data_IF_100973918593
#
_entry.id   IF_100973918593
#
_cell.length_a   1.000
_cell.length_b   1.000
_cell.length_c   1.000
_cell.angle_alpha   90.00
_cell.angle_beta   90.00
_cell.angle_gamma   90.00
#
_symmetry.space_group_name_H-M   'P 1'
#
loop_
_entity.id
_entity.type
_entity.pdbx_description
1 polymer ?
#
# COMPACT_ATOMS: atom_id res chain seq x y z
N UNK A 1 44.62 -48.04 9.89
CA UNK A 1 45.00 -46.36 9.86
C UNK A 1 43.79 -46.01 9.06
N UNK A 2 42.84 -45.33 9.88
CA UNK A 2 41.51 -45.13 9.53
C UNK A 2 41.69 -43.27 9.66
N UNK A 3 41.38 -42.76 8.63
CA UNK A 3 41.80 -40.91 8.09
C UNK A 3 40.35 -40.25 8.45
N UNK A 4 40.19 -40.26 9.14
CA UNK A 4 39.06 -39.04 9.48
C UNK A 4 39.43 -37.68 8.86
N UNK A 5 38.34 -37.41 7.84
CA UNK A 5 37.95 -36.15 7.33
C UNK A 5 37.48 -35.11 8.13
N UNK A 6 37.75 -34.15 8.72
CA UNK A 6 36.65 -32.97 9.25
C UNK A 6 35.68 -32.51 8.13
N UNK A 7 34.97 -32.11 8.17
CA UNK A 7 34.39 -31.19 7.10
C UNK A 7 33.92 -30.01 7.76
N UNK A 8 34.55 -29.26 8.06
CA UNK A 8 33.92 -27.68 7.77
C UNK A 8 32.73 -27.48 7.33
N UNK A 9 31.83 -27.15 8.03
CA UNK A 9 30.39 -26.68 7.81
C UNK A 9 30.58 -24.76 7.49
N UNK A 10 30.73 -24.94 6.22
CA UNK A 10 30.73 -23.13 5.92
C UNK A 10 29.33 -22.73 6.02
N UNK A 11 28.70 -22.00 7.55
CA UNK A 11 27.67 -21.15 8.00
C UNK A 11 27.53 -19.88 6.93
N UNK A 12 26.84 -20.25 5.68
CA UNK A 12 26.48 -18.81 5.06
C UNK A 12 25.05 -18.16 5.56
N UNK A 13 25.50 -17.49 6.54
CA UNK A 13 24.19 -16.98 7.48
C UNK A 13 23.91 -15.97 6.20
N UNK A 14 22.35 -16.07 6.25
CA UNK A 14 21.62 -15.35 5.07
C UNK A 14 21.59 -13.94 5.82
N UNK A 15 22.17 -12.89 5.09
CA UNK A 15 22.28 -11.35 5.19
C UNK A 15 20.29 -11.03 4.88
N UNK A 16 19.40 -11.04 5.99
CA UNK A 16 18.37 -10.51 5.78
C UNK A 16 18.91 -9.14 5.21
N UNK A 17 18.23 -8.59 4.19
CA UNK A 17 18.39 -6.91 3.89
C UNK A 17 17.74 -6.52 4.88
N UNK A 18 18.35 -5.12 5.58
CA UNK A 18 17.88 -4.68 6.13
C UNK A 18 17.06 -3.86 5.48
N UNK A 19 15.61 -3.64 6.79
CA UNK A 19 14.35 -2.98 6.57
C UNK A 19 14.77 -1.56 6.24
N UNK A 20 14.23 -0.66 5.36
CA UNK A 20 14.70 0.26 4.68
C UNK A 20 14.15 1.40 5.77
N UNK A 21 14.80 2.28 6.41
CA UNK A 21 14.29 2.49 7.71
C UNK A 21 14.38 4.68 8.12
N UNK A 22 14.05 4.92 6.94
CA UNK A 22 14.42 6.12 6.74
C UNK A 22 13.52 7.25 7.88
N UNK A 23 14.28 8.15 8.73
CA UNK A 23 13.26 8.79 9.38
C UNK A 23 13.79 10.51 8.78
N UNK A 24 13.36 11.36 7.88
CA UNK A 24 13.16 12.69 7.58
C UNK A 24 12.37 13.41 8.69
N UNK A 25 12.33 13.44 10.21
CA UNK A 25 11.84 13.69 11.27
C UNK A 25 11.67 15.11 11.41
N UNK A 26 10.89 16.31 11.74
CA UNK A 26 11.11 17.39 11.53
C UNK A 26 12.37 18.34 11.93
N UNK A 27 12.84 17.55 12.88
CA UNK A 27 13.98 18.46 13.36
C UNK A 27 15.31 18.27 12.95
N UNK A 28 15.04 17.04 11.94
CA UNK A 28 16.04 16.70 11.03
C UNK A 28 16.70 17.96 10.02
N UNK A 29 18.32 17.63 10.22
CA UNK A 29 18.57 18.40 9.02
C UNK A 29 18.91 18.22 7.83
N UNK A 30 18.19 17.26 7.44
CA UNK A 30 18.24 16.41 6.02
C UNK A 30 16.41 16.82 5.84
N UNK A 31 15.48 17.43 6.47
CA UNK A 31 14.25 17.61 6.52
C UNK A 31 14.07 19.02 5.26
N UNK A 32 14.46 18.50 4.02
CA UNK A 32 14.40 19.22 2.95
C UNK A 32 13.18 18.99 2.42
N UNK A 33 12.04 18.71 2.35
CA UNK A 33 10.52 18.54 2.25
C UNK A 33 9.42 19.44 3.35
N UNK A 34 10.18 19.47 4.28
CA UNK A 34 9.73 20.42 5.20
C UNK A 34 7.96 19.55 5.70
N UNK A 35 8.75 18.08 6.51
CA UNK A 35 7.73 17.45 7.01
C UNK A 35 7.45 17.95 8.17
N UNK A 36 6.38 17.65 8.99
CA UNK A 36 5.58 18.91 9.45
C UNK A 36 5.50 18.31 11.20
N UNK A 37 6.07 16.94 11.53
CA UNK A 37 5.72 16.23 12.97
C UNK A 37 6.62 15.61 13.12
N UNK A 38 7.25 15.24 14.61
CA UNK A 38 8.30 14.78 15.17
C UNK A 38 8.04 13.46 15.11
N UNK A 39 9.26 12.93 14.56
CA UNK A 39 8.74 11.09 14.92
C UNK A 39 8.84 10.65 16.55
N UNK A 40 8.12 10.02 16.51
CA UNK A 40 7.58 8.91 18.11
C UNK A 40 8.26 7.79 18.04
N UNK A 41 8.71 7.60 19.04
CA UNK A 41 9.67 6.58 19.58
C UNK A 41 8.57 5.32 19.86
N UNK A 42 8.66 4.09 19.62
CA UNK A 42 7.63 2.90 19.20
C UNK A 42 8.49 2.01 19.09
N UNK A 43 7.34 0.55 19.51
CA UNK A 43 7.90 -0.34 19.12
C UNK A 43 6.51 -1.15 18.01
N UNK A 44 7.20 -1.80 17.09
CA UNK A 44 5.87 -2.36 16.03
C UNK A 44 4.96 -3.21 16.67
N UNK A 45 4.05 -3.43 16.55
CA UNK A 45 2.42 -4.68 16.69
C UNK A 45 3.60 -5.71 16.35
N UNK A 46 3.12 -6.99 17.26
CA UNK A 46 3.26 -8.32 16.60
C UNK A 46 2.79 -8.58 15.46
N UNK A 47 2.76 -9.50 14.59
CA UNK A 47 2.48 -10.26 13.29
C UNK A 47 0.75 -10.32 13.81
N UNK A 48 0.73 -11.29 15.21
CA UNK A 48 -0.40 -11.07 15.80
C UNK A 48 -1.65 -10.07 16.32
N UNK A 49 -1.13 -9.03 16.85
CA UNK A 49 -1.49 -7.52 16.90
C UNK A 49 -2.14 -6.62 15.60
N UNK A 50 -0.98 -6.92 14.51
CA UNK A 50 -0.99 -6.78 13.27
C UNK A 50 -2.49 -6.98 12.37
N UNK A 51 -2.22 -8.45 12.76
CA UNK A 51 -3.74 -8.70 12.16
C UNK A 51 -5.28 -8.05 12.81
N UNK A 52 -4.82 -8.09 14.11
CA UNK A 52 -6.11 -7.84 14.21
C UNK A 52 -6.45 -6.01 14.40
N UNK A 53 -5.44 -5.17 14.14
CA UNK A 53 -5.88 -3.93 13.37
C UNK A 53 -5.99 -4.11 12.23
N UNK A 54 -5.30 -4.88 11.62
CA UNK A 54 -6.41 -5.09 10.09
C UNK A 54 -7.75 -5.50 9.90
N UNK A 55 -7.72 -6.42 10.78
CA UNK A 55 -9.44 -6.44 11.06
C UNK A 55 -10.24 -5.24 11.57
N UNK A 56 -9.50 -5.30 12.51
CA UNK A 56 -10.22 -3.36 12.85
C UNK A 56 -10.31 -2.15 11.68
N UNK A 57 -9.63 -2.35 11.05
CA UNK A 57 -9.52 -1.22 10.12
C UNK A 57 -10.49 -1.50 9.20
N UNK A 58 -10.86 -2.46 8.92
CA UNK A 58 -11.06 -3.34 7.28
C UNK A 58 -12.94 -3.20 7.34
N UNK A 59 -13.22 -2.77 8.77
CA UNK A 59 -14.50 -2.71 9.00
C UNK A 59 -14.99 -1.44 9.28
N UNK A 60 -13.98 -0.18 9.26
CA UNK A 60 -14.29 1.20 9.10
C UNK A 60 -14.53 1.72 9.97
N UNK A 61 -14.76 2.70 9.76
CA UNK A 61 -15.19 4.14 11.00
C UNK A 61 -16.20 3.96 11.98
N UNK A 62 -16.89 3.39 11.80
CA UNK A 62 -18.17 2.83 12.58
C UNK A 62 -17.77 2.01 13.45
N UNK A 63 -16.43 1.58 13.04
CA UNK A 63 -15.70 0.09 14.45
C UNK A 63 -14.97 0.61 15.12
N UNK A 64 -13.68 1.79 14.35
CA UNK A 64 -12.81 1.63 14.63
C UNK A 64 -12.69 2.91 15.25
N UNK A 65 -14.19 3.63 15.18
CA UNK A 65 -14.15 4.87 16.05
C UNK A 65 -13.12 6.32 16.55
N UNK A 66 -12.69 6.23 17.67
CA UNK A 66 -11.64 7.21 18.33
C UNK A 66 -10.05 6.64 17.79
N UNK A 67 -9.96 5.34 17.63
CA UNK A 67 -8.68 4.19 17.21
C UNK A 67 -8.01 4.98 15.58
N UNK A 68 -9.17 5.70 15.07
CA UNK A 68 -9.11 6.32 13.50
C UNK A 68 -9.60 7.24 13.37
N UNK A 69 -9.47 8.59 11.98
CA UNK A 69 -9.84 9.43 11.59
C UNK A 69 -11.69 9.55 11.45
N UNK A 70 -11.87 10.08 10.94
CA UNK A 70 -13.52 9.89 10.77
C UNK A 70 -13.34 9.70 9.58
N UNK A 71 -13.79 9.19 8.55
CA UNK A 71 -14.20 9.18 7.18
C UNK A 71 -15.68 8.87 6.51
N UNK A 72 -15.84 10.24 5.38
CA UNK A 72 -17.32 9.90 4.90
C UNK A 72 -17.33 8.41 3.73
N UNK A 73 -18.79 8.50 3.94
CA UNK A 73 -19.35 7.08 3.00
C UNK A 73 -18.34 7.13 1.49
N UNK A 74 -18.59 6.05 1.18
CA UNK A 74 -18.17 6.18 -0.52
C UNK A 74 -19.41 5.20 -1.51
N UNK A 75 -18.93 5.64 -2.38
CA UNK A 75 -19.99 4.88 -3.36
C UNK A 75 -19.78 3.29 -3.74
N UNK A 76 -20.74 2.99 -3.98
CA UNK A 76 -21.29 1.69 -4.13
C UNK A 76 -22.17 1.57 -5.64
N UNK A 77 -21.91 1.13 -6.14
CA UNK A 77 -22.55 0.79 -7.85
C UNK A 77 -22.22 1.60 -9.28
N UNK A 78 -22.37 0.82 -9.44
CA UNK A 78 -21.91 1.83 -11.04
C UNK A 78 -22.78 2.15 -12.17
N UNK A 79 -23.85 2.37 -11.97
CA UNK A 79 -25.34 2.42 -12.65
C UNK A 79 -25.71 1.13 -13.42
N UNK A 80 -25.26 -0.15 -13.57
CA UNK A 80 -25.64 -1.17 -13.93
C UNK A 80 -24.57 -2.48 -13.17
N UNK A 81 -25.12 -3.64 -12.42
CA UNK A 81 -26.66 -3.30 -12.35
C UNK A 81 -27.22 -2.25 -10.88
N UNK A 82 -26.19 -1.89 -10.53
CA UNK A 82 -26.92 -1.45 -8.98
C UNK A 82 -26.18 0.15 -9.61
N UNK A 83 -27.38 0.76 -9.15
CA UNK A 83 -27.37 2.77 -8.76
C UNK A 83 -26.29 3.18 -8.36
N UNK A 84 -25.93 3.77 -8.28
CA UNK A 84 -24.18 4.78 -7.69
C UNK A 84 -25.13 5.25 -6.36
N UNK A 85 -25.05 4.78 -4.74
CA UNK A 85 -25.54 5.10 -3.78
C UNK A 85 -24.42 5.23 -2.75
N UNK A 86 -24.46 5.63 -1.76
CA UNK A 86 -23.64 6.08 -0.57
C UNK A 86 -23.76 5.06 0.46
N UNK A 87 -22.47 4.46 0.57
CA UNK A 87 -22.72 3.14 1.57
C UNK A 87 -21.23 3.85 3.11
N UNK A 88 -21.26 3.22 4.27
CA UNK A 88 -20.17 2.68 4.92
C UNK A 88 -18.70 2.44 4.91
N UNK A 89 -17.84 2.88 4.71
CA UNK A 89 -16.80 2.79 4.28
C UNK A 89 -16.41 1.70 4.90
N UNK A 90 -16.06 0.75 4.14
CA UNK A 90 -15.34 -0.97 4.50
C UNK A 90 -13.84 -0.87 3.17
N UNK A 91 -13.33 -1.65 3.85
CA UNK A 91 -11.58 -1.33 2.81
C UNK A 91 -11.38 -3.62 3.10
N UNK A 92 -11.33 -3.55 1.75
CA UNK A 92 -11.12 -5.38 1.22
C UNK A 92 -9.43 -5.28 2.49
N UNK A 93 -9.46 -6.21 3.26
CA UNK A 93 -8.09 -6.45 4.25
C UNK A 93 -7.26 -6.70 3.58
N UNK A 94 -7.17 -7.67 2.72
CA UNK A 94 -6.24 -8.33 1.63
C UNK A 94 -5.34 -7.15 1.14
N UNK A 95 -6.18 -6.18 0.64
CA UNK A 95 -5.65 -5.16 0.07
C UNK A 95 -4.50 -4.18 1.31
N UNK A 96 -5.34 -4.30 2.61
CA UNK A 96 -5.00 -2.53 3.71
C UNK A 96 -3.23 -3.93 4.46
N UNK A 97 -3.24 -5.16 3.99
CA UNK A 97 -2.47 -5.89 4.37
C UNK A 97 -1.09 -5.83 3.07
N UNK A 98 -1.34 -5.83 1.65
CA UNK A 98 -0.80 -5.59 0.36
C UNK A 98 -0.03 -4.48 0.37
N UNK A 99 -1.11 -3.40 0.73
CA UNK A 99 -0.72 -1.90 1.24
C UNK A 99 0.55 -1.51 1.87
N UNK A 100 0.22 -2.04 3.10
CA UNK A 100 1.02 -1.58 4.50
C UNK A 100 2.44 -2.42 4.06
N UNK A 101 2.50 -3.80 3.59
CA UNK A 101 3.67 -4.42 3.22
C UNK A 101 4.70 -3.31 1.69
N UNK A 102 3.70 -3.00 0.98
CA UNK A 102 4.25 -2.70 -0.13
C UNK A 102 4.47 -1.26 0.43
N UNK A 103 4.12 -0.56 1.26
CA UNK A 103 4.58 0.92 1.79
C UNK A 103 5.36 0.76 2.71
N UNK A 104 5.87 -0.51 3.69
CA UNK A 104 6.79 0.01 4.83
C UNK A 104 7.11 -1.11 5.26
N UNK A 105 6.70 -2.23 5.22
CA UNK A 105 6.84 -4.42 4.87
C UNK A 105 5.76 -4.36 6.12
N UNK A 106 4.96 -3.29 7.04
CA UNK A 106 4.22 -3.70 8.06
C UNK A 106 5.21 -3.01 9.30
N UNK A 107 5.87 -1.98 9.02
CA UNK A 107 6.60 -1.25 10.05
C UNK A 107 6.17 0.23 9.93
N UNK A 108 5.96 0.28 11.27
CA UNK A 108 5.62 1.94 11.81
C UNK A 108 6.89 2.43 12.36
N UNK A 109 7.59 1.77 13.24
CA UNK A 109 8.92 1.89 13.79
C UNK A 109 10.05 1.30 13.37
N UNK A 110 11.10 1.60 13.37
CA UNK A 110 12.20 1.14 13.61
C UNK A 110 13.93 2.29 13.68
N UNK A 111 14.56 1.94 13.78
CA UNK A 111 16.11 2.30 14.38
C UNK A 111 16.11 2.89 12.74
N UNK A 112 16.33 3.92 13.01
CA UNK A 112 17.16 5.11 11.50
C UNK A 112 17.84 4.45 10.65
N UNK A 113 18.40 4.19 9.32
CA UNK A 113 19.59 4.15 8.63
C UNK A 113 19.59 5.20 7.61
N UNK A 114 18.66 6.17 7.53
CA UNK A 114 18.98 7.50 6.58
C UNK A 114 17.98 8.43 7.19
N UNK A 115 18.32 9.85 7.33
CA UNK A 115 19.49 10.27 6.73
C UNK A 115 20.87 10.37 8.15
N UNK A 116 21.65 10.93 7.38
CA UNK A 116 23.08 10.73 8.24
C UNK A 116 22.94 11.09 9.63
N UNK A 117 22.42 12.22 9.72
CA UNK A 117 22.04 12.78 10.87
C UNK A 117 21.40 12.11 11.87
N UNK A 118 20.54 11.00 11.84
CA UNK A 118 19.19 10.32 12.41
C UNK A 118 19.70 8.85 12.32
N UNK A 119 20.92 8.67 11.90
CA UNK A 119 21.48 6.91 12.38
C UNK A 119 21.68 6.47 13.29
N UNK A 120 21.15 5.23 13.75
CA UNK A 120 21.53 4.09 15.08
C UNK A 120 20.45 4.60 16.14
N UNK A 121 19.74 5.82 16.17
CA UNK A 121 18.96 6.05 16.92
C UNK A 121 18.17 5.20 17.59
N UNK A 122 17.30 5.72 18.46
CA UNK A 122 16.25 4.83 18.92
C UNK A 122 15.11 4.48 17.90
N UNK A 123 14.63 3.47 17.69
CA UNK A 123 13.31 2.84 17.31
C UNK A 123 12.21 3.79 16.98
N UNK A 124 11.96 4.45 15.86
CA UNK A 124 11.04 6.06 15.84
C UNK A 124 9.85 5.84 15.05
N UNK A 125 9.36 6.28 14.23
CA UNK A 125 8.26 6.43 13.18
C UNK A 125 9.16 6.29 11.59
N UNK A 126 8.78 5.75 11.19
CA UNK A 126 9.39 5.83 9.51
C UNK A 126 8.74 6.95 8.98
N UNK A 127 9.66 7.97 8.91
CA UNK A 127 9.13 8.88 7.66
C UNK A 127 10.40 9.07 6.25
N UNK A 128 9.76 8.90 5.36
CA UNK A 128 10.19 9.14 4.10
C UNK A 128 10.62 10.09 3.53
N UNK A 129 11.82 10.93 2.83
CA UNK A 129 12.04 11.76 2.30
C UNK A 129 10.86 13.23 1.81
N UNK A 130 9.88 12.46 1.37
CA UNK A 130 8.62 12.72 1.01
C UNK A 130 7.44 12.82 2.21
N UNK A 131 8.05 13.24 3.29
CA UNK A 131 7.03 12.94 4.42
C UNK A 131 5.93 12.35 4.20
N UNK A 132 6.12 10.98 4.07
CA UNK A 132 5.51 9.91 4.14
C UNK A 132 5.67 8.96 5.57
N UNK A 133 4.56 9.08 6.61
CA UNK A 133 4.58 8.45 7.81
C UNK A 133 4.27 7.54 7.60
N UNK A 134 4.80 6.22 8.58
CA UNK A 134 4.60 5.24 9.06
C UNK A 134 3.75 4.01 8.43
N UNK A 135 3.16 3.34 8.88
CA UNK A 135 3.37 1.62 8.15
C UNK A 135 2.39 1.81 7.19
N UNK A 136 1.60 2.82 6.80
CA UNK A 136 0.49 3.28 5.25
C UNK A 136 1.52 4.36 4.97
N UNK A 137 2.38 4.92 4.68
CA UNK A 137 3.06 6.03 4.30
C UNK A 137 2.37 7.05 4.19
N UNK A 138 1.34 7.47 4.92
CA UNK A 138 0.65 8.84 5.26
C UNK A 138 1.40 9.90 4.85
N UNK A 139 1.25 10.47 3.71
CA UNK A 139 1.82 11.54 3.10
C UNK A 139 1.09 13.15 2.98
N UNK A 140 0.03 13.08 2.22
CA UNK A 140 -1.23 14.14 2.47
C UNK A 140 -1.34 14.78 3.65
N UNK A 141 -1.26 16.10 4.25
CA UNK A 141 -1.50 16.16 5.78
C UNK A 141 -0.60 16.22 6.20
N UNK A 142 0.80 15.75 5.91
CA UNK A 142 2.14 15.37 7.02
C UNK A 142 2.81 16.62 7.03
N UNK A 143 3.11 17.82 5.75
CA UNK A 143 4.17 19.26 5.66
C UNK A 143 3.75 20.16 6.95
N UNK A 144 4.45 20.39 6.64
CA UNK A 144 4.37 21.94 8.15
C UNK A 144 3.36 22.97 7.35
N UNK A 145 2.63 23.66 8.18
CA UNK A 145 1.42 24.42 7.78
C UNK A 145 0.15 23.88 7.32
N UNK A 146 0.38 22.26 6.67
CA UNK A 146 -0.63 21.60 6.56
C UNK A 146 -1.92 21.59 7.92
N UNK A 147 -3.46 21.57 7.24
CA UNK A 147 -4.43 21.41 8.51
C UNK A 147 -5.33 20.25 8.17
N UNK A 148 -5.07 18.80 8.04
CA UNK A 148 -6.27 17.83 7.97
C UNK A 148 -6.64 17.40 8.84
N UNK A 149 -8.14 17.41 8.42
CA UNK A 149 -8.99 16.43 9.04
C UNK A 149 -8.66 15.74 9.95
N UNK A 150 -7.45 15.44 9.65
CA UNK A 150 -6.83 13.78 11.58
C UNK A 150 -5.81 14.33 11.80
N UNK A 151 -5.73 13.87 13.00
CA UNK A 151 -4.29 14.10 13.88
C UNK A 151 -3.07 13.73 13.43
N UNK A 152 -2.21 14.26 13.10
CA UNK A 152 -1.25 14.32 12.44
C UNK A 152 -0.09 13.51 13.39
N UNK A 153 -0.12 13.70 14.92
CA UNK A 153 0.60 13.62 15.97
C UNK A 153 0.36 12.07 16.16
N UNK A 154 -0.93 11.40 16.24
CA UNK A 154 -1.42 10.29 15.91
C UNK A 154 -0.65 9.81 15.18
N UNK A 155 -0.78 10.22 13.87
CA UNK A 155 -0.46 9.39 12.33
C UNK A 155 0.97 9.12 12.86
N UNK A 156 1.84 9.64 13.48
CA UNK A 156 3.46 9.43 14.06
C UNK A 156 3.29 8.82 14.83
N UNK A 157 2.45 8.56 15.69
CA UNK A 157 2.64 7.85 17.12
C UNK A 157 1.81 6.49 17.52
N UNK A 158 0.94 6.33 16.62
CA UNK A 158 -0.09 4.95 16.82
C UNK A 158 -0.51 3.80 15.66
N UNK A 159 0.36 3.37 15.21
CA UNK A 159 0.14 1.95 14.41
C UNK A 159 -1.21 2.18 13.20
N UNK A 160 -2.17 1.81 14.32
CA UNK A 160 -3.80 1.64 14.26
C UNK A 160 -4.18 2.81 13.33
N UNK A 161 -3.55 4.28 14.05
CA UNK A 161 -4.37 5.31 13.52
C UNK A 161 -3.80 5.26 12.38
N UNK A 162 -2.13 5.27 12.06
CA UNK A 162 -1.68 5.03 10.66
C UNK A 162 -2.49 4.82 9.90
N UNK A 163 -2.48 3.35 10.37
CA UNK A 163 -3.35 2.57 9.20
C UNK A 163 -4.91 3.00 8.50
N UNK A 164 -5.34 3.65 9.85
CA UNK A 164 -7.03 3.60 9.57
C UNK A 164 -7.02 5.21 8.98
N UNK A 165 -5.82 6.09 8.65
CA UNK A 165 -5.28 7.35 8.41
C UNK A 165 -5.44 7.06 6.75
N UNK A 166 -4.51 5.98 6.40
CA UNK A 166 -4.12 5.38 5.43
C UNK A 166 -5.44 5.20 4.38
N UNK A 167 -6.29 3.98 4.86
CA UNK A 167 -7.29 3.79 4.82
C UNK A 167 -8.57 4.96 4.74
N UNK A 168 -8.75 6.00 5.20
CA UNK A 168 -9.11 6.95 5.09
C UNK A 168 -8.87 7.81 3.82
N UNK A 169 -7.23 7.76 3.37
CA UNK A 169 -6.80 7.93 2.18
C UNK A 169 -7.04 7.38 1.26
N UNK A 170 -7.55 6.16 1.12
CA UNK A 170 -7.53 5.12 -0.36
C UNK A 170 -9.67 5.18 -0.44
N UNK A 171 -10.31 5.47 0.57
CA UNK A 171 -11.51 5.61 0.54
C UNK A 171 -11.78 7.08 -0.70
N UNK A 172 -10.50 8.03 -0.21
CA UNK A 172 -10.60 9.08 -0.71
C UNK A 172 -10.72 8.69 -2.34
N UNK A 173 -9.58 7.87 -2.59
CA UNK A 173 -9.05 7.88 -3.70
C UNK A 173 -10.50 7.13 -4.36
N UNK A 174 -10.89 6.00 -3.81
CA UNK A 174 -12.17 5.25 -4.61
C UNK A 174 -13.31 6.46 -5.05
N UNK A 175 -13.49 7.43 -3.87
CA UNK A 175 -14.68 8.54 -3.92
C UNK A 175 -14.11 8.99 -5.68
N UNK A 176 -12.87 9.48 -5.99
CA UNK A 176 -11.93 10.24 -6.84
C UNK A 176 -12.16 9.22 -8.37
N UNK A 177 -11.71 8.16 -8.14
CA UNK A 177 -11.69 7.25 -9.10
C UNK A 177 -12.89 6.81 -10.23
N UNK A 178 -12.68 6.54 -11.43
CA UNK A 178 -13.69 5.84 -12.27
C UNK A 178 -13.93 4.17 -11.46
N UNK A 179 -15.39 3.64 -12.06
CA UNK A 179 -15.48 2.14 -11.50
C UNK A 179 -14.44 1.49 -11.81
N UNK A 180 -14.69 0.38 -11.17
CA UNK A 180 -13.84 -0.47 -11.57
C UNK A 180 -15.41 -1.60 -11.35
N UNK A 181 -15.40 -2.55 -12.20
CA UNK A 181 -16.83 -3.57 -12.11
C UNK A 181 -18.08 -2.60 -11.77
N UNK A 182 -18.99 -3.36 -10.91
CA UNK A 182 -19.81 -2.81 -10.31
C UNK A 182 -19.46 -1.84 -8.89
N UNK A 183 -18.12 -1.67 -8.77
CA UNK A 183 -17.99 -0.85 -7.82
C UNK A 183 -18.53 -1.08 -6.48
N UNK A 184 -18.08 -2.66 -6.09
CA UNK A 184 -18.54 -2.88 -4.40
C UNK A 184 -17.59 -2.89 -4.01
N UNK A 185 -17.47 -2.19 -2.05
CA UNK A 185 -16.58 -1.56 -1.76
C UNK A 185 -16.28 -3.43 -0.76
N UNK A 186 -16.78 -4.66 -1.04
CA UNK A 186 -16.54 -6.03 -0.56
C UNK A 186 -16.24 -6.63 -1.79
N UNK A 187 -15.61 -6.33 -2.89
CA UNK A 187 -14.61 -6.99 -3.84
C UNK A 187 -13.23 -6.55 -4.25
N UNK A 188 -12.50 -7.22 -3.34
CA UNK A 188 -10.95 -6.74 -3.33
C UNK A 188 -10.56 -6.50 -4.81
N UNK A 189 -11.30 -7.02 -5.88
CA UNK A 189 -10.53 -6.13 -7.58
C UNK A 189 -11.18 -4.79 -7.46
N UNK A 190 -12.36 -4.85 -7.23
CA UNK A 190 -12.89 -3.21 -7.02
C UNK A 190 -12.16 -2.16 -7.26
N UNK A 191 -11.27 -2.44 -5.97
CA UNK A 191 -10.60 -0.98 -5.61
C UNK A 191 -8.79 -1.09 -6.57
N UNK A 192 -8.73 -1.78 -7.47
CA UNK A 192 -7.89 -1.70 -8.36
C UNK A 192 -7.22 -0.22 -8.73
N UNK A 193 -7.85 1.02 -9.23
CA UNK A 193 -7.75 1.61 -9.69
C UNK A 193 -7.91 2.92 -8.35
N UNK A 194 -8.40 2.48 -7.03
CA UNK A 194 -8.16 3.64 -5.74
C UNK A 194 -6.56 2.94 -5.31
N UNK A 195 -6.19 1.94 -5.64
CA UNK A 195 -5.18 1.19 -5.15
C UNK A 195 -4.20 2.04 -5.96
N UNK A 196 -4.57 2.03 -7.41
CA UNK A 196 -3.40 3.18 -8.44
C UNK A 196 -3.13 4.63 -8.10
N UNK A 197 -4.61 5.05 -7.74
CA UNK A 197 -4.45 6.48 -7.34
C UNK A 197 -3.98 6.65 -5.75
N UNK A 198 -3.77 5.37 -4.98
CA UNK A 198 -3.17 5.33 -3.41
C UNK A 198 -2.04 6.05 -3.40
N UNK A 199 -0.96 5.41 -4.67
CA UNK A 199 0.53 5.95 -5.04
C UNK A 199 0.84 7.14 -5.91
N UNK A 200 -0.72 6.88 -6.62
CA UNK A 200 -0.75 8.41 -7.72
C UNK A 200 -1.12 8.22 -9.13
N UNK A 201 -1.84 8.52 -9.31
CA UNK A 201 -2.07 8.64 -10.99
C UNK A 201 -1.44 8.97 -11.95
N UNK A 202 -1.10 8.07 -12.66
CA UNK A 202 0.60 8.90 -12.89
C UNK A 202 0.80 7.72 -14.63
N UNK A 203 0.96 8.08 -15.59
CA UNK A 203 1.07 7.27 -17.04
C UNK A 203 2.61 6.60 -16.88
N UNK A 204 3.74 7.08 -15.56
CA UNK A 204 4.62 5.78 -15.04
C UNK A 204 4.03 4.95 -14.66
N UNK A 205 3.27 4.91 -13.72
CA UNK A 205 2.09 3.68 -13.28
C UNK A 205 1.52 3.07 -13.97
N UNK A 206 1.15 3.81 -15.39
CA UNK A 206 -0.06 2.89 -16.34
C UNK A 206 0.63 1.60 -16.57
N UNK A 207 -0.26 0.29 -16.32
CA UNK A 207 -0.16 -0.97 -16.79
C UNK A 207 -0.13 -1.12 -18.13
N UNK A 208 -0.68 -0.46 -19.07
CA UNK A 208 -0.13 -0.10 -20.55
C UNK A 208 1.38 0.85 -21.23
N UNK A 209 2.30 0.86 -19.87
CA UNK A 209 3.28 1.72 -20.37
C UNK A 209 4.11 0.67 -20.41
N UNK A 210 4.68 0.73 -22.06
CA UNK A 210 5.93 -0.04 -22.24
C UNK A 210 7.03 -0.21 -21.73
N UNK A 211 6.98 0.52 -20.56
CA UNK A 211 8.43 0.36 -19.77
C UNK A 211 8.42 -1.02 -18.64
N UNK A 212 6.90 -1.28 -18.93
CA UNK A 212 6.92 -2.96 -18.21
C UNK A 212 6.05 -3.90 -19.17
N UNK A 213 6.61 -4.99 -18.90
CA UNK A 213 6.89 -6.40 -19.89
C UNK A 213 5.50 -6.35 -20.77
N UNK A 214 5.08 -6.29 -22.11
CA UNK A 214 3.84 -6.95 -23.05
C UNK A 214 3.13 -8.39 -22.09
N UNK A 215 4.38 -9.01 -21.80
CA UNK A 215 4.16 -10.63 -20.78
C UNK A 215 4.32 -10.77 -19.56
N UNK A 216 4.00 -9.61 -19.22
CA UNK A 216 4.08 -9.70 -17.33
C UNK A 216 3.07 -10.68 -17.12
N UNK A 217 3.81 -11.39 -16.00
CA UNK A 217 2.39 -12.08 -14.97
C UNK A 217 2.57 -11.62 -14.01
N UNK A 218 1.64 -12.12 -12.53
CA UNK A 218 1.45 -11.81 -11.50
C UNK A 218 2.85 -11.17 -10.86
N UNK A 219 2.63 -9.87 -10.27
CA UNK A 219 3.94 -9.97 -9.74
C UNK A 219 4.21 -10.46 -8.35
N UNK A 220 5.47 -11.34 -8.43
CA UNK A 220 5.96 -11.96 -7.25
C UNK A 220 7.26 -11.03 -6.53
N UNK A 221 7.13 -10.81 -5.31
CA UNK A 221 8.24 -9.91 -4.62
C UNK A 221 9.19 -10.52 -4.18
N UNK A 222 9.10 -12.05 -4.18
CA UNK A 222 10.34 -13.10 -4.27
C UNK A 222 11.00 -12.92 -5.21
N UNK A 223 10.63 -12.72 -6.55
CA UNK A 223 11.36 -12.68 -7.93
C UNK A 223 11.62 -11.37 -8.40
N UNK A 224 10.95 -10.39 -7.73
CA UNK A 224 11.15 -8.79 -8.16
C UNK A 224 10.57 -8.93 -10.11
N UNK A 225 11.00 -7.55 -9.89
CA UNK A 225 10.49 -7.51 -11.75
C UNK A 225 10.33 -5.97 -11.47
N UNK A 226 10.00 -5.47 -12.79
CA UNK A 226 9.20 -4.23 -12.85
C UNK A 226 7.67 -4.62 -13.17
N UNK A 227 6.62 -3.81 -12.27
CA UNK A 227 5.24 -3.72 -12.36
C UNK A 227 4.40 -2.59 -11.46
N UNK A 228 3.77 -1.85 -12.62
CA UNK A 228 3.21 -0.51 -11.81
C UNK A 228 2.17 -1.57 -10.26
N UNK A 229 2.01 -0.47 -9.54
CA UNK A 229 1.96 0.05 -8.17
C UNK A 229 0.91 -1.22 -8.04
N UNK A 230 0.06 -0.75 -8.51
CA UNK A 230 -1.61 -1.61 -7.93
C UNK A 230 -1.08 -3.14 -8.41
N UNK A 231 -0.51 -3.34 -9.27
CA UNK A 231 -0.27 -4.91 -10.08
C UNK A 231 0.81 -5.30 -8.70
N UNK A 232 1.61 -4.42 -8.16
CA UNK A 232 2.56 -4.96 -6.99
C UNK A 232 1.70 -5.29 -5.78
N UNK A 233 1.22 -4.14 -5.60
CA UNK A 233 0.08 -4.97 -4.36
C UNK A 233 -1.10 -6.15 -4.64
N UNK A 234 -1.54 -6.35 -5.68
CA UNK A 234 -2.56 -7.40 -6.33
C UNK A 234 -0.98 -8.57 -5.98
N UNK A 235 -0.61 -8.81 -7.17
CA UNK A 235 0.87 -9.44 -6.70
C UNK A 235 0.80 -9.76 -5.20
N UNK A 236 1.16 -9.09 -4.40
CA UNK A 236 1.79 -9.28 -3.14
C UNK A 236 0.42 -10.28 -2.28
N UNK A 237 -1.03 -9.66 -3.06
CA UNK A 237 -1.96 -10.28 -2.39
C UNK A 237 -2.13 -12.13 -2.69
N UNK A 238 -1.58 -12.30 -3.38
CA UNK A 238 -1.32 -13.68 -4.21
C UNK A 238 0.11 -14.38 -3.98
N UNK A 239 0.86 -13.62 -3.40
CA UNK A 239 2.31 -14.06 -2.72
C UNK A 239 2.73 -13.11 -1.40
N UNK A 240 2.24 -13.59 -0.51
CA UNK A 240 2.49 -13.30 0.58
C UNK A 240 3.83 -13.44 0.66
N UNK A 241 4.00 -12.13 1.71
CA UNK A 241 5.45 -12.50 2.34
C UNK A 241 5.49 -12.93 3.86
N UNK A 242 6.24 -14.38 3.85
CA UNK A 242 5.94 -14.83 4.80
C UNK A 242 4.19 -15.59 4.93
N UNK A 243 3.82 -16.63 6.18
CA UNK A 243 2.44 -16.64 6.05
C UNK A 243 1.60 -15.62 6.77
N UNK A 244 1.70 -14.43 6.72
CA UNK A 244 1.23 -13.16 6.74
C UNK A 244 -0.18 -13.13 6.74
N UNK A 245 -0.43 -13.65 5.07
CA UNK A 245 -2.04 -13.92 5.43
C UNK A 245 -2.28 -15.15 4.05
N UNK A 246 -3.59 -15.38 4.05
CA UNK A 246 -4.04 -16.61 2.58
C UNK A 246 -3.56 -16.16 1.36
N UNK A 247 -3.17 -16.90 0.59
CA UNK A 247 -3.06 -16.06 -0.98
C UNK A 247 -4.39 -16.06 -1.42
N UNK A 248 -4.37 -15.37 -2.36
CA UNK A 248 -5.33 -15.00 -2.76
C UNK A 248 -5.62 -14.77 -4.33
N UNK A 249 -5.91 -15.89 -5.30
CA UNK A 249 -5.67 -15.88 -6.73
C UNK A 249 -6.57 -14.47 -7.36
N UNK A 250 -6.26 -13.29 -7.42
CA UNK A 250 -7.19 -12.27 -7.57
C UNK A 250 -7.53 -11.67 -9.37
N UNK A 251 -7.78 -11.06 -9.68
CA UNK A 251 -8.19 -11.27 -11.19
C UNK A 251 -8.08 -10.22 -11.33
N UNK A 252 -7.43 -9.14 -12.82
CA UNK A 252 -6.94 -8.79 -13.49
C UNK A 252 -8.34 -7.84 -14.40
N UNK A 253 -7.87 -6.49 -14.57
CA UNK A 253 -8.32 -5.74 -15.49
C UNK A 253 -7.95 -6.02 -16.76
N UNK A 254 -8.53 -6.11 -18.03
CA UNK A 254 -8.09 -5.87 -19.32
C UNK A 254 -6.83 -4.91 -19.45
N UNK A 255 -6.08 -5.01 -19.51
CA UNK A 255 -4.97 -3.83 -19.99
C UNK A 255 -5.49 -2.89 -21.09
N UNK A 256 -5.68 -3.52 -22.37
CA UNK A 256 -6.61 -3.19 -23.42
C UNK A 256 -7.89 -2.14 -22.81
N UNK A 257 -8.27 -2.00 -21.61
CA UNK A 257 -9.54 -1.23 -20.63
C UNK A 257 -8.80 -0.05 -20.53
N UNK A 258 -7.79 -0.09 -19.72
CA UNK A 258 -7.41 0.82 -18.86
C UNK A 258 -6.65 1.95 -19.71
N UNK A 259 -6.31 1.98 -21.11
CA UNK A 259 -6.06 3.22 -22.03
C UNK A 259 -4.25 3.63 -21.79
N UNK A 260 -4.14 4.33 -21.92
CA UNK A 260 -2.87 4.78 -22.08
C UNK A 260 -2.45 6.38 -21.31
N UNK A 261 -3.86 6.70 -20.52
CA UNK A 261 -4.04 8.11 -19.88
C UNK A 261 -3.28 7.78 -18.11
N UNK A 262 -2.96 8.75 -17.47
CA UNK A 262 -2.83 8.55 -16.00
C UNK A 262 -3.93 8.37 -15.11
N UNK A 263 -5.15 8.44 -15.99
CA UNK A 263 -6.79 8.17 -15.03
C UNK A 263 -7.42 7.72 -16.11
N UNK A 264 -8.04 6.02 -15.93
CA UNK A 264 -8.59 5.08 -16.28
C UNK A 264 -9.94 5.68 -16.34
N UNK A 265 -10.34 5.06 -17.50
CA UNK A 265 -11.97 5.22 -17.49
C UNK A 265 -12.56 4.05 -16.63
N UNK A 266 -14.14 4.13 -16.61
CA UNK A 266 -14.51 3.16 -16.19
C UNK A 266 -14.59 1.57 -16.70
N UNK A 267 -13.82 0.42 -15.48
CA UNK A 267 -13.15 -0.29 -16.63
C UNK A 267 -14.47 -1.88 -16.27
N UNK A 268 -14.47 -2.62 -17.33
CA UNK A 268 -15.50 -3.97 -16.68
C UNK A 268 -15.11 -4.67 -15.51
N UNK A 269 -15.43 -5.49 -15.06
CA UNK A 269 -15.62 -6.42 -13.77
C UNK A 269 -14.49 -7.14 -14.06
N UNK A 270 -13.06 -7.53 -13.52
CA UNK A 270 -11.96 -7.79 -13.28
C UNK A 270 -12.07 -9.46 -13.67
N UNK A 271 -11.52 -10.25 -15.13
CA UNK A 271 -11.46 -11.27 -15.08
C UNK A 271 -10.22 -11.98 -15.81
N UNK A 272 -9.00 -10.88 -16.12
CA UNK A 272 -8.04 -11.73 -16.22
C UNK A 272 -7.47 -12.51 -15.32
N UNK A 273 -6.54 -13.59 -15.78
CA UNK A 273 -5.75 -14.42 -14.87
C UNK A 273 -4.65 -14.31 -14.42
N UNK A 274 -4.43 -12.89 -15.53
CA UNK A 274 -2.38 -12.27 -14.81
C UNK A 274 -3.12 -10.68 -15.13
N UNK A 275 -2.14 -9.90 -15.52
CA UNK A 275 -2.24 -8.45 -15.76
C UNK A 275 -1.86 -8.78 -17.34
N UNK A 276 -1.43 -9.71 -17.85
CA UNK A 276 -1.46 -9.77 -19.60
C UNK A 276 -1.74 -10.64 -19.79
N UNK A 277 -2.76 -11.65 -19.11
CA UNK A 277 -3.44 -12.83 -19.75
C UNK A 277 -4.77 -12.84 -19.36
N UNK A 278 -5.48 -12.63 -20.39
CA UNK A 278 -7.24 -12.32 -20.53
C UNK A 278 -7.63 -13.64 -21.22
N UNK A 279 -6.75 -14.41 -22.17
CA UNK A 279 -7.48 -15.33 -22.42
C UNK A 279 -7.63 -17.01 -21.67
N UNK A 280 -6.84 -16.95 -20.16
CA UNK A 280 -7.55 -17.82 -18.95
C UNK A 280 -8.58 -16.38 -18.09
N UNK A 281 -9.07 -16.63 -17.44
CA UNK A 281 -10.06 -16.15 -16.58
C UNK A 281 -10.10 -16.91 -15.23
N UNK A 282 -10.14 -15.73 -14.22
CA UNK A 282 -10.38 -15.67 -12.85
C UNK A 282 -11.86 -14.90 -12.18
N UNK A 283 -12.59 -15.81 -11.09
CA UNK A 283 -13.69 -14.63 -10.82
C UNK A 283 -13.05 -13.76 -9.78
N UNK A 284 -14.02 -12.88 -9.01
CA UNK A 284 -13.39 -11.79 -8.38
C UNK A 284 -13.50 -12.32 -7.22
N UNK A 285 -13.00 -11.53 -6.08
CA UNK A 285 -12.97 -12.10 -4.88
C UNK A 285 -14.02 -11.29 -3.40
N UNK A 286 -14.91 -11.77 -3.04
CA UNK A 286 -15.34 -11.15 -1.29
C UNK A 286 -14.09 -11.17 -0.50
N UNK A 287 -14.27 -9.96 -0.09
CA UNK A 287 -12.99 -9.70 1.15
C UNK A 287 -13.58 -10.61 2.65
N UNK A 288 -12.54 -11.32 3.04
CA UNK A 288 -13.36 -11.96 4.38
C UNK A 288 -13.58 -11.18 5.66
N UNK A 289 -13.41 -10.05 5.20
CA UNK A 289 -13.19 -9.19 6.24
C UNK A 289 -14.36 -8.42 7.19
N UNK A 290 -15.32 -8.91 6.79
CA UNK A 290 -16.73 -8.18 6.57
C UNK A 290 -17.17 -8.99 7.69
N UNK A 291 -17.65 -10.00 8.32
CA UNK A 291 -18.06 -10.97 9.03
C UNK A 291 -17.18 -11.30 10.12
N UNK A 292 -17.38 -11.55 11.41
CA UNK A 292 -17.45 -12.49 12.49
C UNK A 292 -16.04 -12.49 13.23
N UNK A 293 -15.54 -11.52 14.38
CA UNK A 293 -14.65 -11.84 15.73
C UNK A 293 -14.41 -13.94 14.92
N UNK A 294 -13.48 -14.66 14.62
CA UNK A 294 -13.22 -15.91 15.03
C UNK A 294 -11.79 -15.38 15.63
N UNK A 295 -11.56 -14.99 17.39
CA UNK A 295 -10.94 -15.06 17.79
C UNK A 295 -10.59 -16.39 18.29
N UNK A 296 -9.63 -17.64 17.76
CA UNK A 296 -9.50 -18.76 18.47
C UNK A 296 -9.85 -18.85 19.75
N UNK A 297 -11.12 -19.29 19.86
CA UNK A 297 -11.41 -19.95 21.47
C UNK A 297 -10.31 -21.29 21.82
N UNK A 298 -9.72 -20.59 22.91
CA UNK A 298 -9.20 -21.58 23.43
C UNK A 298 -10.78 -22.38 24.56
N UNK A 299 -10.72 -23.83 23.85
CA UNK A 299 -11.56 -24.97 24.03
C UNK A 299 -12.17 -24.90 25.53
N UNK A 300 -13.11 -25.12 25.56
CA UNK A 300 -14.17 -25.43 26.65
C UNK A 300 -14.94 -26.03 26.16
N UNK A 301 -15.75 -27.09 25.91
CA UNK A 301 -16.86 -28.14 25.58
C UNK A 301 -17.67 -27.68 26.28
N UNK A 302 -19.17 -28.44 25.84
CA UNK A 302 -20.69 -28.44 26.33
C UNK A 302 -21.61 -28.02 25.80
N UNK A 303 -22.04 -29.15 25.05
CA UNK A 303 -23.35 -29.20 24.62
C UNK A 303 -24.78 -28.51 24.27
N UNK A 304 -25.70 -28.48 23.46
CA UNK A 304 -27.15 -28.64 23.29
C UNK A 304 -28.37 -27.77 23.61
N UNK A 305 -28.54 -27.03 23.27
CA UNK A 305 -30.24 -26.77 23.89
C UNK A 305 -30.89 -25.65 22.61
N UNK A 306 -31.66 -25.85 21.88
CA UNK A 306 -32.35 -25.75 21.05
C UNK A 306 -33.52 -24.67 21.41
N UNK A 307 -34.23 -23.71 20.72
CA UNK A 307 -35.61 -23.13 20.75
C UNK A 307 -36.22 -21.39 21.71
N UNK A 308 -36.18 -20.57 21.18
CA UNK A 308 -36.98 -19.69 21.47
C UNK A 308 -37.37 -18.16 20.96
N UNK A 309 -38.22 -18.42 20.07
CA UNK A 309 -38.93 -17.36 18.97
C UNK A 309 -38.57 -15.84 19.97
N UNK A 310 -38.17 -14.95 19.01
CA UNK A 310 -38.46 -13.71 19.24
C UNK A 310 -40.02 -13.20 18.98
N UNK A 311 -40.23 -12.32 19.83
CA UNK A 311 -41.40 -11.95 20.30
C UNK A 311 -41.28 -10.28 19.76
N UNK A 312 -42.48 -9.42 19.25
CA UNK A 312 -42.41 -8.47 18.74
C UNK A 312 -42.32 -6.59 19.38
N UNK A 313 -41.83 -6.08 18.89
CA UNK A 313 -41.78 -4.31 19.73
C UNK A 313 -42.91 -3.95 19.71
N UNK A 314 -42.25 -2.66 20.80
CA UNK A 314 -43.83 -1.85 21.29
C UNK A 314 -43.10 -0.84 20.54
N UNK A 315 -44.72 0.15 20.37
CA UNK A 315 -44.92 1.09 19.42
C UNK A 315 -44.31 2.37 19.74
N UNK A 316 -43.88 3.51 18.98
CA UNK A 316 -43.53 4.63 19.15
C UNK A 316 -44.71 5.43 18.32
N UNK A 317 -45.21 6.44 18.89
CA UNK A 317 -45.95 7.11 18.20
C UNK A 317 -45.88 8.61 17.79
N UNK A 318 -46.58 9.83 17.57
CA UNK A 318 -46.16 10.28 16.23
C UNK A 318 -45.79 11.87 16.85
N UNK A 319 -44.55 12.22 16.21
CA UNK A 319 -44.39 13.76 16.47
C UNK A 319 -44.39 14.98 15.25
N UNK A 320 -44.95 15.63 15.03
CA UNK A 320 -44.99 16.59 13.89
C UNK A 320 -43.91 17.85 13.60
N UNK A 321 -44.09 17.68 12.46
CA UNK A 321 -43.59 19.61 12.05
C UNK A 321 -42.42 19.63 11.91
N UNK A 322 -42.07 20.20 10.73
CA UNK A 322 -40.87 21.42 9.94
C UNK A 322 -40.71 21.09 8.82
N UNK A 323 -41.49 21.31 8.18
CA UNK A 323 -41.01 22.06 6.51
C UNK A 323 -40.47 23.43 6.45
N UNK A 324 -39.41 23.32 5.54
CA UNK A 324 -39.04 24.52 4.74
C UNK A 324 -37.91 24.19 3.59
N UNK A 325 -38.56 24.42 2.60
CA UNK A 325 -38.13 23.96 1.31
C UNK A 325 -37.13 25.38 0.95
N UNK A 326 -36.06 25.31 0.13
CA UNK A 326 -35.35 26.50 -0.33
C UNK A 326 -34.19 26.10 -0.86
N UNK A 327 -33.45 25.86 -2.13
CA UNK A 327 -33.75 26.63 -3.30
C UNK A 327 -32.70 26.08 -4.14
N UNK A 328 -32.89 25.68 -5.60
CA UNK A 328 -32.09 25.29 -6.79
C UNK A 328 -31.48 26.52 -7.92
N UNK A 329 -30.36 27.05 -7.91
CA UNK A 329 -29.98 27.63 -8.98
C UNK A 329 -28.84 28.38 -8.81
N UNK A 330 -28.07 29.13 -10.08
CA UNK A 330 -28.07 28.19 -10.93
C UNK A 330 -26.25 28.62 -11.28
N UNK A 331 -25.82 28.01 -12.44
CA UNK A 331 -24.31 27.73 -12.87
C UNK A 331 -24.45 29.10 -14.25
N UNK A 332 -23.19 30.11 -13.99
CA UNK A 332 -23.16 30.56 -15.21
C UNK A 332 -21.82 30.65 -15.16
N UNK A 333 -21.11 30.08 -16.76
CA UNK A 333 -19.70 30.12 -16.70
C UNK A 333 -19.09 31.38 -17.72
N UNK A 334 -18.15 31.83 -17.71
CA UNK A 334 -17.60 32.56 -18.52
C UNK A 334 -15.91 33.52 -18.42
N UNK A 335 -15.14 32.85 -19.03
CA UNK A 335 -13.91 34.05 -19.37
C UNK A 335 -12.77 33.75 -19.24
N UNK A 336 -11.97 33.57 -19.62
CA UNK A 336 -10.69 33.61 -19.57
C UNK A 336 -9.49 34.73 -19.67
N UNK A 337 -8.48 34.87 -18.69
CA UNK A 337 -7.37 35.66 -19.57
C UNK A 337 -5.58 35.02 -19.42
N UNK A 338 -4.91 35.50 -19.93
CA UNK A 338 -3.98 34.40 -19.16
C UNK A 338 -3.07 35.65 -18.24
N UNK A 339 -2.34 34.88 -17.83
CA UNK A 339 -0.47 34.88 -17.11
C UNK A 339 0.16 33.46 -17.54
N UNK A 340 1.41 33.83 -18.13
CA UNK A 340 2.32 33.02 -18.57
C UNK A 340 3.03 32.19 -17.32
N UNK A 341 2.95 30.30 -17.20
CA UNK A 341 3.65 29.75 -16.26
C UNK A 341 4.94 29.23 -17.17
N UNK A 342 6.03 29.46 -16.52
CA UNK A 342 7.11 28.75 -16.96
C UNK A 342 7.20 27.36 -16.51
N UNK A 343 7.18 26.81 -17.72
CA UNK A 343 7.17 25.37 -17.60
C UNK A 343 8.38 24.76 -16.77
N UNK A 344 8.21 24.09 -15.28
CA UNK A 344 9.34 23.37 -14.89
C UNK A 344 8.32 21.45 -14.74
N UNK A 345 9.63 21.20 -15.58
CA UNK A 345 9.35 19.99 -15.47
C UNK A 345 9.67 18.74 -14.52
N UNK A 346 8.11 18.58 -14.30
CA UNK A 346 8.13 17.29 -13.18
C UNK A 346 8.46 16.18 -13.35
N UNK A 347 9.58 15.81 -13.32
CA UNK A 347 10.10 14.23 -13.61
C UNK A 347 10.25 13.96 -11.76
N UNK A 348 9.56 12.52 -11.85
CA UNK A 348 9.54 11.89 -10.82
C UNK A 348 9.12 11.87 -9.03
N UNK A 349 7.28 11.34 -9.53
CA UNK A 349 7.10 11.26 -7.62
C UNK A 349 6.71 9.66 -7.76
N UNK A 350 7.13 8.88 -7.64
CA UNK A 350 6.95 7.41 -7.61
C UNK A 350 7.44 7.04 -5.91
N UNK A 351 6.52 6.78 -5.32
CA UNK A 351 6.81 6.49 -3.85
C UNK A 351 7.26 4.96 -4.29
N UNK A 352 8.04 4.50 -4.17
CA UNK A 352 8.57 3.02 -3.82
C UNK A 352 9.81 3.34 -3.09
N UNK A 353 9.63 2.54 -1.39
CA UNK A 353 10.67 2.47 -0.83
C UNK A 353 11.72 1.44 -1.51
N UNK A 354 12.84 1.41 -2.40
CA UNK A 354 13.50 0.86 -2.67
C UNK A 354 14.09 -0.48 -2.12
N UNK A 355 13.72 -1.72 -2.14
CA UNK A 355 14.49 -2.91 -1.84
C UNK A 355 15.89 -3.31 -2.29
N UNK A 356 16.91 -3.22 -1.69
CA UNK A 356 18.17 -3.22 -2.24
C UNK A 356 18.47 -4.52 -3.28
N UNK A 357 18.17 -4.21 -4.32
CA UNK A 357 18.29 -5.35 -5.57
C UNK A 357 20.21 -6.25 -5.44
N UNK A 358 20.34 -6.66 -5.03
CA UNK A 358 21.28 -8.01 -5.10
C UNK A 358 22.16 -7.37 -6.42
N UNK A 359 23.10 -6.63 -6.73
CA UNK A 359 23.61 -6.47 -8.32
C UNK A 359 25.19 -7.81 -7.80
N UNK A 360 23.76 -9.05 -9.13
CA UNK A 360 24.80 -9.82 -9.80
C UNK A 360 25.64 -9.43 -11.04
N UNK A 361 26.74 -9.18 -10.54
CA UNK A 361 28.06 -8.99 -11.11
C UNK A 361 28.02 -10.46 -12.05
N UNK A 362 28.34 -10.23 -13.72
CA UNK A 362 28.40 -11.68 -14.60
C UNK A 362 30.19 -12.48 -14.15
N UNK A 363 30.48 -13.10 -13.48
CA UNK A 363 31.07 -14.28 -13.51
C UNK A 363 31.48 -15.19 -14.86
N UNK A 364 32.45 -14.30 -15.58
CA UNK A 364 33.39 -14.69 -16.33
C UNK A 364 34.88 -15.23 -16.00
N UNK A 365 34.92 -16.85 -15.83
CA UNK A 365 36.12 -17.34 -15.57
C UNK A 365 37.02 -17.57 -16.30
N UNK A 366 38.27 -17.61 -16.19
CA UNK A 366 39.23 -18.84 -16.72
C UNK A 366 39.76 -17.91 -18.34
N UNK A 367 41.64 -17.30 -18.07
CA UNK A 367 42.54 -18.34 -17.91
C UNK A 367 44.08 -17.35 -18.01
N UNK A 368 44.81 -17.93 -16.93
CA UNK A 368 46.17 -17.94 -16.50
C UNK A 368 46.97 -16.80 -17.18
N UNK A 369 48.37 -16.32 -16.79
CA UNK A 369 48.95 -16.29 -16.09
C UNK A 369 50.10 -15.76 -15.95
N UNK A 370 50.46 -14.54 -15.36
CA UNK A 370 51.98 -14.00 -14.65
C UNK A 370 53.08 -14.34 -15.89
N UNK A 371 53.77 -13.39 -16.02
CA UNK A 371 55.35 -12.88 -15.57
C UNK A 371 55.95 -11.70 -16.65
N UNK A 372 56.44 -10.83 -16.00
CA UNK A 372 57.82 -10.25 -16.63
C UNK A 372 57.50 -8.67 -16.45
N UNK A 373 58.78 -7.91 -15.51
CA UNK A 373 59.25 -6.65 -15.67
C UNK A 373 60.53 -7.11 -17.38
N UNK A 374 60.49 -5.72 -17.82
CA UNK A 374 61.93 -5.09 -18.29
C UNK A 374 61.42 -3.87 -18.83
N UNK A 375 62.23 -2.82 -17.87
CA UNK A 375 63.06 -1.61 -18.60
C UNK A 375 64.43 -1.52 -19.17
N UNK A 376 64.35 -0.65 -19.91
CA UNK A 376 65.57 -0.11 -21.16
C UNK A 376 66.93 -0.84 -20.69
N UNK A 377 67.47 -0.81 -21.52
CA UNK A 377 68.57 -1.22 -22.16
C UNK A 377 69.64 0.32 -21.86
N UNK A 378 71.47 0.06 -21.18
CA UNK A 378 72.17 0.58 -22.04
C UNK A 378 72.59 2.41 -21.46
N UNK A 379 73.63 2.45 -21.08
CA UNK A 379 74.74 1.97 -20.85
C UNK A 379 75.70 3.28 -20.36
N UNK A 380 76.67 2.92 -19.56
CA UNK A 380 78.02 3.33 -19.19
C UNK A 380 78.30 4.44 -18.07
N UNK A 381 79.30 4.57 -16.93
CA UNK A 381 80.07 4.78 -16.31
C UNK A 381 80.79 5.76 -17.24
N UNK A 382 81.60 6.82 -16.60
CA UNK A 382 82.32 6.67 -15.25
C UNK A 382 81.57 7.56 -13.96
#
# INVERSE_FOLDING_TARGET
MRRWLISAAILLGSSSAAAYCPCYTASSSNNTHNCGIEAKNGTNPSVTEWQGIFDLVAQGPTVWQNQGPAVADIGQGCGNPEPLHDVPAKFACELLKAIAMAESGWTQFCVPDTPSDQVGGASRTIISFDCGYGVGQVTSGMHAGENPSFDQQRVAGEATYNLATGASILASKWRATKCVGDNQPTIVEDWYTAVWAYNGLAYTNNPSNPKYSSSRGVYNPQVGGAAPYQEKVFGRVEYPTGSYWESVPLAYPDVAEVGGSGAPPNLSEPHCASPTDCANTRPVHTSNCFGGTTVPDAGTGGAAGSVGTGGAPPDAGPSTGGGATIDAGPSTGGGSSGQKTKVVSDDASGCSCRVAGSRHAPSSLWFLSIFGLLALRRRKSC
#
